data_IF_417085521647
#
_entry.id   IF_417085521647
#
_cell.length_a   1.000
_cell.length_b   1.000
_cell.length_c   1.000
_cell.angle_alpha   90.00
_cell.angle_beta   90.00
_cell.angle_gamma   90.00
#
_symmetry.space_group_name_H-M   'P 1'
#
loop_
_entity.id
_entity.type
_entity.pdbx_description
1 polymer ?
#
# COMPACT_ATOMS: atom_id res chain seq x y z
N UNK A 1 -4.27 11.52 -1.80
CA UNK A 1 -3.09 10.31 -2.63
C UNK A 1 -1.68 11.01 -1.87
N UNK A 2 -1.03 9.50 -1.57
CA UNK A 2 -0.05 9.92 -0.49
C UNK A 2 1.08 9.14 -1.69
N UNK A 3 2.00 9.87 -1.92
CA UNK A 3 3.61 9.67 -2.58
C UNK A 3 4.33 8.47 -1.88
N UNK A 4 4.81 7.42 -2.01
CA UNK A 4 5.45 6.57 -1.57
C UNK A 4 6.80 7.08 -2.40
N UNK A 5 7.24 6.29 -3.21
CA UNK A 5 7.95 6.32 -3.82
C UNK A 5 7.95 7.72 -5.07
N UNK A 6 9.08 8.54 -4.56
CA UNK A 6 9.13 9.96 -5.52
C UNK A 6 10.08 9.29 -6.55
N UNK A 7 9.53 10.51 -7.77
CA UNK A 7 10.20 10.23 -9.27
C UNK A 7 11.75 10.42 -8.82
N UNK A 8 12.71 10.08 -9.66
CA UNK A 8 14.20 9.61 -10.08
C UNK A 8 14.70 9.35 -8.43
N UNK A 9 13.65 8.54 -7.48
CA UNK A 9 14.80 7.46 -6.46
C UNK A 9 15.46 6.52 -7.14
N UNK A 10 16.56 6.17 -6.42
CA UNK A 10 17.42 5.32 -7.23
C UNK A 10 17.28 3.95 -6.86
N UNK A 11 17.35 3.00 -7.88
CA UNK A 11 17.07 1.72 -7.62
C UNK A 11 18.26 1.27 -7.51
N UNK A 12 17.80 -0.12 -6.47
CA UNK A 12 17.08 -1.12 -6.01
C UNK A 12 16.78 -0.19 -4.74
N UNK A 13 15.26 0.40 -4.21
CA UNK A 13 14.39 0.85 -3.19
C UNK A 13 13.63 -0.01 -2.66
N UNK A 14 13.51 -0.08 -1.49
CA UNK A 14 12.60 -0.69 -0.45
C UNK A 14 11.69 0.38 0.45
N UNK A 15 10.83 0.39 0.77
CA UNK A 15 10.10 1.46 0.86
C UNK A 15 9.00 0.83 2.42
N UNK A 16 9.23 1.10 3.46
CA UNK A 16 7.80 0.36 4.49
C UNK A 16 7.40 1.59 4.82
N UNK A 17 5.72 1.23 5.04
CA UNK A 17 5.05 2.50 5.22
C UNK A 17 3.62 1.71 6.04
N UNK A 18 3.86 2.63 7.43
CA UNK A 18 3.04 1.91 8.18
C UNK A 18 1.91 2.91 9.11
N UNK A 19 2.06 3.86 9.17
CA UNK A 19 1.71 5.13 9.67
C UNK A 19 0.12 5.56 8.86
N UNK A 20 0.46 5.06 7.21
CA UNK A 20 -0.52 5.80 6.44
C UNK A 20 -1.87 4.81 6.20
N UNK A 21 -1.79 3.33 6.30
CA UNK A 21 -2.95 2.54 6.11
C UNK A 21 -3.15 1.60 7.34
N UNK A 22 -3.81 2.85 7.57
CA UNK A 22 -5.36 2.31 8.95
C UNK A 22 -6.52 1.64 8.45
N UNK A 23 -7.23 1.03 9.13
CA UNK A 23 -8.63 0.59 8.92
C UNK A 23 -9.59 1.80 9.61
N UNK A 24 -10.36 2.62 8.55
CA UNK A 24 -11.09 4.12 8.99
C UNK A 24 -12.45 3.70 9.57
N UNK A 25 -12.99 2.39 9.34
CA UNK A 25 -14.22 1.84 9.78
C UNK A 25 -14.06 0.58 10.74
N UNK A 26 -15.28 0.71 11.60
CA UNK A 26 -15.18 -0.05 13.03
C UNK A 26 -15.03 -1.39 12.11
N UNK A 27 -14.79 -2.46 12.59
CA UNK A 27 -15.44 -3.91 11.65
C UNK A 27 -15.33 -4.07 10.44
N UNK A 28 -14.21 -3.41 9.59
CA UNK A 28 -13.96 -3.55 8.48
C UNK A 28 -13.88 -4.65 8.02
N UNK A 29 -14.29 -5.81 7.08
CA UNK A 29 -14.24 -7.08 6.82
C UNK A 29 -13.06 -6.92 5.88
N UNK A 30 -12.91 -5.79 5.01
CA UNK A 30 -11.71 -6.18 4.32
C UNK A 30 -10.91 -4.56 3.81
N UNK A 31 -9.79 -3.96 3.35
CA UNK A 31 -9.16 -3.38 2.52
C UNK A 31 -8.70 -3.41 1.27
N UNK A 32 -8.75 -2.32 0.45
CA UNK A 32 -8.44 -2.22 -1.04
C UNK A 32 -6.89 -1.00 -0.76
N UNK A 33 -6.32 -1.29 -1.52
CA UNK A 33 -5.04 -0.86 -1.81
C UNK A 33 -4.70 -0.63 -3.37
N UNK A 34 -5.12 0.43 -3.49
CA UNK A 34 -4.67 0.84 -5.60
C UNK A 34 -3.79 1.17 -5.02
N UNK A 35 -2.86 1.07 -6.25
CA UNK A 35 -1.47 1.47 -6.44
C UNK A 35 -1.42 2.29 -8.34
N UNK A 36 -1.02 3.46 -8.00
CA UNK A 36 -0.91 4.45 -8.80
C UNK A 36 0.36 4.58 -9.12
N UNK A 37 0.65 4.81 -10.52
CA UNK A 37 1.94 5.50 -11.44
C UNK A 37 1.59 6.88 -11.78
N UNK A 38 2.34 8.03 -11.58
CA UNK A 38 2.24 9.23 -12.08
C UNK A 38 2.67 10.32 -11.17
N UNK A 39 2.99 11.12 -11.90
CA UNK A 39 3.34 12.49 -11.43
C UNK A 39 1.54 13.49 -10.85
N UNK A 40 0.59 13.11 -11.15
CA UNK A 40 -0.54 13.84 -10.84
C UNK A 40 -1.49 14.28 -9.79
N UNK A 41 -1.72 15.35 -8.90
CA UNK A 41 -2.52 14.97 -7.46
C UNK A 41 -3.50 14.16 -7.56
N UNK A 42 -4.29 14.04 -8.44
CA UNK A 42 -5.56 13.07 -8.64
C UNK A 42 -5.43 11.77 -8.94
N UNK A 43 -5.62 10.57 -8.34
CA UNK A 43 -5.62 9.68 -8.58
C UNK A 43 -6.30 8.93 -9.82
N UNK A 44 -7.21 9.53 -10.40
CA UNK A 44 -7.88 9.75 -11.62
C UNK A 44 -7.17 9.73 -12.80
N UNK A 45 -5.97 10.92 -12.76
CA UNK A 45 -5.10 11.21 -13.51
C UNK A 45 -3.98 10.58 -13.69
N UNK A 46 -3.75 9.60 -12.57
CA UNK A 46 -2.85 8.71 -12.88
C UNK A 46 -3.04 7.03 -13.25
N UNK A 47 -2.07 6.38 -13.75
CA UNK A 47 -2.07 4.94 -14.35
C UNK A 47 -2.54 3.92 -12.96
N UNK A 48 -3.31 2.76 -13.22
CA UNK A 48 -4.15 2.23 -11.86
C UNK A 48 -2.92 1.06 -12.68
N UNK A 49 -1.61 0.79 -11.51
CA UNK A 49 -0.85 -0.52 -11.63
C UNK A 49 -1.78 -1.61 -11.04
N UNK A 50 -2.17 -1.30 -10.03
CA UNK A 50 -3.75 -3.19 -9.54
C UNK A 50 -4.04 -1.89 -8.20
N UNK A 51 -5.42 -3.04 -7.96
CA UNK A 51 -5.67 -2.82 -6.87
C UNK A 51 -5.53 -4.73 -5.86
N UNK A 52 -5.28 -4.69 -4.49
CA UNK A 52 -4.79 -5.61 -4.08
C UNK A 52 -6.39 -5.12 -3.07
N UNK A 53 -6.55 -6.06 -2.31
CA UNK A 53 -7.85 -6.77 -1.61
C UNK A 53 -6.67 -7.54 -0.32
N UNK A 54 -7.15 -7.12 0.82
CA UNK A 54 -6.77 -7.85 1.68
C UNK A 54 -7.73 -8.12 2.93
N UNK A 55 -8.45 -8.86 2.87
CA UNK A 55 -9.08 -9.81 4.42
C UNK A 55 -8.29 -9.11 5.75
N UNK A 56 -9.24 -8.25 6.78
CA UNK A 56 -8.89 -7.98 8.18
C UNK A 56 -9.80 -8.44 8.72
N UNK A 57 -9.38 -8.95 10.18
CA UNK A 57 -10.68 -9.36 11.12
C UNK A 57 -11.45 -8.36 11.53
N UNK A 58 -12.68 -8.24 12.06
CA UNK A 58 -13.37 -7.53 12.51
C UNK A 58 -12.89 -7.09 13.89
N UNK A 59 -11.96 -6.04 13.80
CA UNK A 59 -11.51 -4.97 14.97
C UNK A 59 -11.89 -3.72 14.48
N UNK A 60 -11.93 -3.09 16.07
CA UNK A 60 -12.31 -1.68 16.00
C UNK A 60 -10.90 -0.82 15.24
N UNK A 61 -11.99 0.72 14.75
CA UNK A 61 -10.95 1.25 13.61
C UNK A 61 -9.54 1.77 14.21
N UNK A 62 -8.54 1.36 13.27
CA UNK A 62 -6.99 2.37 13.88
C UNK A 62 -6.33 1.31 13.45
N UNK A 63 -6.65 -0.01 13.14
CA UNK A 63 -5.81 -1.45 12.90
C UNK A 63 -4.54 -0.90 11.97
N UNK A 64 -3.47 -1.15 12.26
CA UNK A 64 -1.86 -0.66 10.98
C UNK A 64 -2.10 -1.79 10.47
N UNK A 65 -1.86 -1.72 8.94
CA UNK A 65 -1.22 -2.13 8.43
C UNK A 65 -0.10 -1.55 7.32
N UNK A 66 0.67 -2.58 7.04
CA UNK A 66 1.88 -2.06 6.72
C UNK A 66 2.30 -2.52 5.04
N UNK A 67 2.44 -1.64 4.26
CA UNK A 67 2.58 -2.08 3.00
C UNK A 67 3.85 -1.56 2.75
N UNK A 68 4.67 -2.56 1.90
CA UNK A 68 5.96 -2.47 1.33
C UNK A 68 6.08 -2.41 -0.09
N UNK A 69 6.50 -1.39 -0.52
CA UNK A 69 7.33 -1.09 -2.04
C UNK A 69 8.37 -1.37 -2.21
N UNK A 70 8.85 -2.45 -3.10
CA UNK A 70 10.51 -2.72 -3.38
C UNK A 70 10.50 -2.41 -5.13
N UNK A 71 11.34 -1.72 -5.42
CA UNK A 71 11.50 -1.45 -6.54
C UNK A 71 13.24 -2.98 -7.13
N UNK A 72 13.10 -3.62 -7.63
CA UNK A 72 14.33 -4.58 -8.17
C UNK A 72 14.98 -3.35 -9.18
N UNK A 73 16.24 -3.84 -9.39
CA UNK A 73 17.36 -3.31 -10.47
C UNK A 73 16.45 -3.40 -11.75
N UNK A 74 15.70 -4.03 -11.85
CA UNK A 74 15.37 -4.09 -13.18
C UNK A 74 14.48 -2.98 -13.41
N UNK A 75 13.68 -2.69 -12.35
CA UNK A 75 12.53 -1.32 -12.59
C UNK A 75 11.49 -2.18 -11.60
N UNK A 76 10.99 -3.67 -11.39
CA UNK A 76 10.30 -4.10 -11.37
C UNK A 76 9.66 -3.99 -9.92
N UNK A 77 8.66 -3.61 -9.94
CA UNK A 77 7.72 -3.04 -8.41
C UNK A 77 7.12 -3.76 -8.10
N UNK A 78 7.28 -4.75 -6.83
CA UNK A 78 7.28 -5.31 -5.57
C UNK A 78 6.12 -4.87 -4.92
N UNK A 79 4.82 -5.06 -4.44
CA UNK A 79 4.44 -4.48 -3.74
C UNK A 79 4.02 -5.94 -2.55
N UNK A 80 4.42 -5.92 -1.05
CA UNK A 80 3.55 -6.78 -0.09
C UNK A 80 2.94 -6.09 0.77
N UNK A 81 1.83 -6.65 1.26
CA UNK A 81 0.74 -6.29 2.25
C UNK A 81 0.99 -6.93 3.86
N UNK A 82 1.13 -6.80 4.93
CA UNK A 82 1.53 -6.99 5.94
C UNK A 82 0.29 -6.40 7.27
N UNK A 83 -0.22 -7.61 7.46
CA UNK A 83 -1.67 -6.68 8.74
C UNK A 83 -1.15 -7.32 10.28
N UNK A 84 -0.45 -6.47 10.99
CA UNK A 84 0.44 -6.07 12.23
C UNK A 84 -0.06 -7.42 13.22
N UNK A 85 -1.74 -7.12 13.00
CA UNK A 85 -2.05 -8.25 14.90
C UNK A 85 -3.04 -9.43 13.98
N UNK A 86 -3.03 -9.75 13.00
CA UNK A 86 -3.35 -11.56 12.30
C UNK A 86 -2.04 -11.99 11.95
N UNK A 87 -0.94 -11.04 11.24
CA UNK A 87 0.25 -11.83 10.85
C UNK A 87 -0.19 -11.60 9.61
N UNK A 88 -1.38 -11.68 8.60
CA UNK A 88 -1.93 -11.67 7.36
C UNK A 88 -1.12 -10.98 6.15
N UNK A 89 -0.48 -11.93 5.33
CA UNK A 89 0.57 -11.23 4.22
C UNK A 89 0.01 -11.75 2.80
N UNK A 90 -0.14 -10.46 2.16
CA UNK A 90 -0.30 -11.04 0.78
C UNK A 90 0.91 -10.21 -0.41
#
# INVERSE_FOLDING_TARGET
MSVVIPKNTPIPVKIMTEERCKTSVDNQFGVSINVYEGERIRASENNLLGVFGLVVPCAPRGLCIKVCFAIDVDGILNVTVEEETTGNKK
#
